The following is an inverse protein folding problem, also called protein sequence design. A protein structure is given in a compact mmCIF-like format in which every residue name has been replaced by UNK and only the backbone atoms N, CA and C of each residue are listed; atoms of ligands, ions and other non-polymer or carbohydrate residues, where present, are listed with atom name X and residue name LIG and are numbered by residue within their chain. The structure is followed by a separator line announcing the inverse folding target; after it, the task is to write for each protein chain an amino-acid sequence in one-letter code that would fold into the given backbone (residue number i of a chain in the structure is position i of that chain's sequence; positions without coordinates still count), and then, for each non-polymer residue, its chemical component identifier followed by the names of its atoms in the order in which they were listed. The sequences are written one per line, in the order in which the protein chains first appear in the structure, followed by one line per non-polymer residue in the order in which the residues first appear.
data_IF_900341700864
#
_entry.id   IF_900341700864
#
_cell.length_a   1.000
_cell.length_b   1.000
_cell.length_c   1.000
_cell.angle_alpha   90.00
_cell.angle_beta   90.00
_cell.angle_gamma   90.00
#
_symmetry.space_group_name_H-M   'P 1'
#
loop_
_entity.id
_entity.type
_entity.pdbx_description
1 polymer ?
#
# COMPACT_ATOMS: atom_id res chain seq x y z
N UNK A 1 33.63 -54.23 14.73
CA UNK A 1 32.41 -53.66 15.58
C UNK A 1 32.07 -52.33 14.81
N UNK A 2 31.18 -52.61 13.27
CA UNK A 2 30.98 -51.08 12.46
C UNK A 2 29.79 -50.88 12.41
N UNK A 3 28.57 -51.84 13.37
CA UNK A 3 27.08 -51.40 13.04
C UNK A 3 26.67 -50.10 14.32
N UNK A 4 27.45 -49.70 15.04
CA UNK A 4 27.30 -49.11 16.04
C UNK A 4 27.02 -46.92 15.45
N UNK A 5 27.35 -46.87 14.56
CA UNK A 5 27.76 -45.27 13.81
C UNK A 5 26.10 -45.47 12.67
N UNK A 6 26.17 -46.55 12.05
CA UNK A 6 25.07 -46.03 10.97
C UNK A 6 23.96 -45.98 12.03
N UNK A 7 23.06 -46.54 12.81
CA UNK A 7 22.24 -46.32 13.54
C UNK A 7 22.06 -45.19 14.18
N UNK A 8 22.70 -43.93 14.56
CA UNK A 8 23.18 -42.54 14.96
C UNK A 8 22.85 -41.89 13.97
N UNK A 9 22.96 -42.17 12.76
CA UNK A 9 22.69 -40.89 11.48
C UNK A 9 21.20 -41.36 11.03
N UNK A 10 20.74 -42.23 11.10
CA UNK A 10 19.05 -42.49 10.33
C UNK A 10 18.27 -41.99 12.00
N UNK A 11 18.88 -42.25 13.22
CA UNK A 11 17.82 -41.59 14.17
C UNK A 11 17.81 -39.94 13.86
N UNK A 12 18.86 -39.51 13.32
CA UNK A 12 18.93 -37.74 13.63
C UNK A 12 18.44 -37.60 12.02
N UNK A 13 17.83 -38.33 11.10
CA UNK A 13 17.26 -37.42 9.73
C UNK A 13 15.37 -38.11 10.35
N UNK A 14 14.86 -38.77 11.54
CA UNK A 14 13.81 -38.71 11.99
C UNK A 14 12.78 -37.74 12.84
N UNK A 15 14.12 -36.69 13.58
CA UNK A 15 13.87 -35.45 14.24
C UNK A 15 14.18 -34.49 13.16
N UNK A 16 14.24 -34.38 11.97
CA UNK A 16 14.26 -33.08 10.99
C UNK A 16 12.85 -33.38 10.82
N UNK A 17 12.01 -32.93 11.24
CA UNK A 17 10.30 -32.61 11.05
C UNK A 17 10.77 -31.84 9.48
N UNK A 18 10.13 -32.56 8.38
CA UNK A 18 10.33 -31.63 6.81
C UNK A 18 10.45 -30.22 7.54
N UNK A 19 11.38 -29.66 6.66
CA UNK A 19 11.60 -28.37 6.86
C UNK A 19 10.51 -27.88 5.56
N UNK A 20 9.44 -27.72 5.62
CA UNK A 20 7.88 -27.47 4.58
C UNK A 20 8.67 -25.94 4.43
N UNK A 21 9.13 -26.16 3.33
CA UNK A 21 9.80 -25.12 2.68
C UNK A 21 8.57 -23.62 2.45
N UNK A 22 8.22 -22.75 3.03
CA UNK A 22 7.44 -21.59 3.27
C UNK A 22 6.87 -21.52 1.28
N UNK A 23 5.85 -22.50 1.16
CA UNK A 23 5.38 -22.40 -0.38
C UNK A 23 4.74 -20.96 0.27
N UNK A 24 4.90 -19.79 -0.39
CA UNK A 24 3.70 -18.68 -0.77
C UNK A 24 2.82 -19.14 -1.92
N UNK A 25 2.07 -19.49 -1.99
CA UNK A 25 0.89 -19.39 -2.63
C UNK A 25 0.82 -18.23 -3.65
N UNK A 26 1.19 -18.48 -5.33
CA UNK A 26 0.99 -17.19 -5.71
C UNK A 26 -0.69 -17.17 -5.93
N UNK A 27 -1.05 -15.64 -5.21
CA UNK A 27 -2.47 -15.65 -5.54
C UNK A 27 -2.60 -14.81 -6.73
N UNK A 28 -3.56 -15.58 -7.81
CA UNK A 28 -4.18 -15.37 -9.15
C UNK A 28 -4.14 -13.33 -8.72
N UNK A 29 -3.36 -12.68 -9.58
CA UNK A 29 -3.83 -11.17 -9.48
C UNK A 29 -5.32 -10.73 -9.73
N UNK A 30 -5.79 -9.95 -9.43
CA UNK A 30 -6.81 -9.27 -9.78
C UNK A 30 -6.72 -8.52 -10.79
N UNK A 31 -7.38 -8.59 -12.62
CA UNK A 31 -7.39 -7.79 -13.51
C UNK A 31 -8.63 -7.23 -14.16
N UNK A 32 -8.27 -6.28 -14.76
CA UNK A 32 -9.36 -5.61 -16.36
C UNK A 32 -9.29 -6.47 -17.19
N UNK A 33 -10.06 -7.43 -17.51
CA UNK A 33 -10.52 -7.70 -18.97
C UNK A 33 -11.98 -7.38 -19.29
N UNK A 34 -12.10 -6.87 -21.18
CA UNK A 34 -13.05 -6.39 -22.17
C UNK A 34 -14.54 -7.68 -21.34
N UNK A 35 -15.25 -6.90 -21.09
CA UNK A 35 -16.69 -7.26 -21.42
C UNK A 35 -17.84 -6.76 -22.36
N UNK A 36 -18.16 -6.96 -23.13
CA UNK A 36 -18.88 -6.61 -23.78
C UNK A 36 -18.20 -5.21 -24.88
N UNK A 37 -18.43 -3.88 -24.89
CA UNK A 37 -18.15 -2.89 -24.68
C UNK A 37 -17.83 -1.79 -23.46
N UNK A 38 -17.90 -2.86 -22.17
CA UNK A 38 -16.66 -1.79 -21.19
C UNK A 38 -16.12 -3.19 -20.38
N UNK A 39 -15.54 -2.68 -19.21
CA UNK A 39 -15.07 -3.28 -18.58
C UNK A 39 -15.26 -4.24 -17.42
N UNK A 40 -14.45 -5.48 -17.05
CA UNK A 40 -15.17 -6.44 -16.14
C UNK A 40 -13.70 -6.15 -15.36
N UNK A 41 -13.44 -5.90 -13.80
CA UNK A 41 -13.25 -5.95 -13.07
C UNK A 41 -12.65 -7.89 -12.03
N UNK A 42 -11.82 -8.57 -12.46
CA UNK A 42 -12.31 -9.96 -12.17
C UNK A 42 -11.43 -9.99 -10.92
N UNK A 43 -12.27 -10.73 -9.46
CA UNK A 43 -11.34 -10.94 -8.68
C UNK A 43 -11.47 -12.39 -8.36
N UNK A 44 -10.49 -13.26 -8.37
CA UNK A 44 -10.54 -14.70 -8.46
C UNK A 44 -10.81 -15.16 -6.81
N UNK A 45 -10.01 -13.91 -5.59
CA UNK A 45 -10.24 -14.29 -4.65
C UNK A 45 -11.64 -13.99 -3.63
N UNK A 46 -12.35 -13.39 -4.92
CA UNK A 46 -13.48 -13.32 -3.99
C UNK A 46 -14.88 -13.45 -5.00
N UNK A 47 -16.12 -13.65 -4.12
CA UNK A 47 -17.16 -14.19 -4.71
C UNK A 47 -17.85 -13.22 -6.09
N UNK A 48 -17.49 -12.35 -6.14
CA UNK A 48 -17.86 -11.16 -6.91
C UNK A 48 -17.12 -10.40 -8.13
N UNK A 49 -17.74 -9.99 -9.16
CA UNK A 49 -16.63 -9.39 -10.20
C UNK A 49 -17.23 -8.10 -10.22
N UNK A 50 -16.75 -7.06 -10.65
CA UNK A 50 -16.69 -5.80 -10.34
C UNK A 50 -17.13 -4.68 -11.96
N UNK A 51 -18.40 -5.13 -12.58
CA UNK A 51 -18.77 -4.43 -13.79
C UNK A 51 -18.60 -2.74 -13.96
N UNK A 52 -17.58 -2.69 -15.17
CA UNK A 52 -17.15 -1.21 -15.28
C UNK A 52 -17.89 -0.84 -16.89
N UNK A 53 -19.57 -0.77 -17.08
CA UNK A 53 -19.94 -1.35 -18.55
C UNK A 53 -19.50 0.17 -19.09
N UNK A 54 -19.48 1.69 -18.63
CA UNK A 54 -19.27 3.05 -19.17
C UNK A 54 -17.58 2.94 -19.29
N UNK A 55 -16.87 2.20 -18.74
CA UNK A 55 -14.96 2.35 -19.00
C UNK A 55 -14.69 1.62 -20.37
N UNK A 56 -13.80 2.05 -21.12
CA UNK A 56 -13.25 2.05 -22.76
C UNK A 56 -12.24 0.75 -22.34
N UNK A 57 -12.56 -0.10 -22.68
CA UNK A 57 -11.46 -1.33 -22.32
C UNK A 57 -10.18 -0.84 -23.55
N UNK A 58 -10.16 -0.20 -24.32
CA UNK A 58 -9.16 -0.36 -25.49
C UNK A 58 -8.15 0.82 -24.91
N UNK A 59 -8.90 1.95 -24.22
CA UNK A 59 -8.14 2.98 -24.01
C UNK A 59 -7.81 3.23 -23.12
N UNK A 60 -8.24 1.56 -22.01
CA UNK A 60 -7.67 1.94 -20.19
C UNK A 60 -6.37 1.15 -19.92
N UNK A 61 -5.27 2.03 -19.44
CA UNK A 61 -4.01 1.95 -18.88
C UNK A 61 -3.67 2.20 -17.81
N UNK A 62 -3.03 1.36 -16.95
CA UNK A 62 -2.42 1.52 -16.04
C UNK A 62 -1.38 3.27 -15.68
N UNK A 63 -2.25 3.80 -14.81
CA UNK A 63 -0.92 5.18 -14.25
C UNK A 63 0.34 4.61 -14.06
N UNK A 64 1.34 5.77 -14.36
CA UNK A 64 2.43 5.70 -13.91
C UNK A 64 2.84 6.06 -11.90
N UNK A 65 3.41 4.95 -11.54
CA UNK A 65 3.94 4.79 -9.94
C UNK A 65 4.83 6.40 -10.04
N UNK A 66 4.80 7.30 -9.71
CA UNK A 66 5.64 8.07 -9.88
C UNK A 66 6.54 8.30 -8.53
N UNK A 67 6.33 6.83 -7.27
CA UNK A 67 7.84 6.74 -6.36
C UNK A 67 8.33 5.90 -6.51
N UNK A 68 8.40 5.33 -8.28
CA UNK A 68 9.21 4.41 -8.35
C UNK A 68 10.42 5.43 -9.26
N UNK A 69 11.29 5.04 -8.82
CA UNK A 69 12.84 5.86 -9.17
C UNK A 69 13.60 4.41 -10.40
N UNK A 70 13.41 4.68 -11.45
CA UNK A 70 13.63 3.15 -12.20
C UNK A 70 14.98 3.31 -11.91
N UNK A 71 16.14 4.14 -11.71
CA UNK A 71 17.50 4.14 -11.29
C UNK A 71 17.94 3.52 -9.87
N UNK A 72 16.82 2.85 -9.50
CA UNK A 72 16.90 2.69 -7.95
C UNK A 72 16.87 1.08 -7.88
N UNK A 73 16.03 0.51 -9.11
CA UNK A 73 15.24 -0.86 -9.38
C UNK A 73 16.96 -1.66 -9.16
N UNK A 74 16.73 -2.62 -8.74
CA UNK A 74 17.45 -3.73 -8.83
C UNK A 74 17.65 -4.56 -10.12
N UNK A 75 18.26 -5.26 -10.60
CA UNK A 75 18.54 -5.86 -12.05
C UNK A 75 17.29 -6.66 -12.36
N UNK A 76 16.72 -6.92 -11.56
CA UNK A 76 15.56 -8.21 -11.44
C UNK A 76 14.56 -7.58 -11.41
N UNK A 77 14.04 -6.27 -10.97
CA UNK A 77 13.22 -6.00 -11.05
C UNK A 77 12.54 -4.79 -11.75
N UNK A 78 11.28 -5.36 -12.58
CA UNK A 78 10.72 -5.31 -14.11
C UNK A 78 9.56 -4.44 -13.93
N UNK A 79 9.25 -2.92 -13.95
CA UNK A 79 8.02 -2.61 -14.02
C UNK A 79 7.15 -2.98 -15.31
N UNK A 80 6.14 -3.28 -15.09
CA UNK A 80 4.95 -4.19 -15.77
C UNK A 80 4.75 -2.87 -16.60
N UNK A 81 4.42 -3.01 -17.95
CA UNK A 81 4.09 -1.88 -19.18
C UNK A 81 2.68 -1.40 -18.58
N UNK A 82 2.40 -0.20 -18.80
CA UNK A 82 1.01 0.94 -18.65
C UNK A 82 0.45 0.05 -19.39
N UNK A 83 0.28 -0.97 -20.35
CA UNK A 83 -0.64 -1.93 -20.79
C UNK A 83 -1.11 -3.37 -20.28
N UNK A 84 -0.30 -3.68 -19.33
CA UNK A 84 -0.28 -4.74 -18.44
C UNK A 84 -1.97 -4.02 -16.92
N UNK A 85 -2.81 -5.09 -17.36
CA UNK A 85 -3.87 -4.30 -16.62
C UNK A 85 -4.25 -5.65 -15.24
N UNK A 86 -3.23 -6.46 -14.91
CA UNK A 86 -3.07 -7.79 -14.41
C UNK A 86 -2.06 -7.30 -13.11
N UNK A 87 -1.90 -5.89 -12.31
CA UNK A 87 -0.49 -5.40 -11.53
C UNK A 87 -1.99 -4.99 -9.67
N UNK A 88 -2.74 -5.79 -9.86
CA UNK A 88 -3.49 -5.44 -8.42
C UNK A 88 -3.48 -7.25 -7.92
N UNK A 89 -2.53 -6.84 -6.91
CA UNK A 89 -2.76 -8.59 -6.10
C UNK A 89 -2.35 -8.52 -4.28
N UNK A 90 -3.01 -8.95 -3.65
CA UNK A 90 -2.31 -9.28 -2.50
C UNK A 90 -1.20 -10.07 -2.06
N UNK A 91 -0.26 -9.23 -1.01
CA UNK A 91 0.73 -9.84 -0.64
C UNK A 91 0.33 -10.76 0.27
N UNK A 92 0.81 -12.10 0.75
CA UNK A 92 0.45 -12.94 1.85
C UNK A 92 1.64 -12.93 2.68
N UNK A 93 1.74 -12.89 3.37
CA UNK A 93 3.15 -13.64 4.21
C UNK A 93 2.51 -14.29 5.23
N UNK A 94 3.16 -14.80 6.33
CA UNK A 94 2.91 -16.13 7.13
C UNK A 94 1.72 -15.24 8.37
N UNK A 95 1.69 -13.94 8.45
CA UNK A 95 1.54 -13.34 9.62
C UNK A 95 -0.05 -12.39 9.19
N UNK A 96 0.53 -11.86 8.29
CA UNK A 96 -0.37 -10.39 7.78
C UNK A 96 -0.64 -11.02 6.39
N UNK A 97 -1.89 -9.77 5.36
CA UNK A 97 -1.35 -9.67 4.01
C UNK A 97 -1.52 -8.55 4.01
N UNK A 98 -1.58 -7.94 2.99
CA UNK A 98 -1.50 -6.36 2.35
C UNK A 98 -1.63 -6.13 0.53
N UNK A 99 -2.98 -5.67 0.43
CA UNK A 99 -3.15 -5.03 -1.18
C UNK A 99 -2.10 -4.72 -1.64
N UNK A 100 -1.86 -4.93 -2.83
CA UNK A 100 -1.17 -3.83 -3.86
C UNK A 100 -2.30 -3.49 -5.17
N UNK A 101 -3.00 -2.54 -5.03
CA UNK A 101 -3.29 -2.02 -6.19
C UNK A 101 -3.03 -0.59 -6.90
N UNK A 102 -3.15 -0.56 -8.21
CA UNK A 102 -2.61 0.25 -9.34
C UNK A 102 -4.16 1.34 -9.77
N UNK A 103 -3.74 2.48 -10.32
CA UNK A 103 -4.40 2.95 -10.19
C UNK A 103 -4.59 3.32 -12.03
N UNK A 104 -5.55 3.28 -12.77
CA UNK A 104 -5.78 3.00 -13.93
C UNK A 104 -6.96 4.26 -14.99
N UNK A 105 -6.49 4.22 -15.91
CA UNK A 105 -7.36 5.57 -16.41
C UNK A 105 -7.67 5.01 -18.08
N UNK A 106 -9.13 5.36 -18.43
CA UNK A 106 -9.54 5.40 -19.81
C UNK A 106 -9.31 6.19 -20.51
N UNK A 107 -8.94 7.64 -19.60
CA UNK A 107 -8.99 8.97 -19.98
C UNK A 107 -10.36 9.89 -20.01
N UNK A 108 -11.05 9.25 -19.38
CA UNK A 108 -12.32 9.89 -18.54
C UNK A 108 -13.00 9.70 -17.31
N UNK A 109 -12.37 8.04 -16.96
CA UNK A 109 -12.22 7.84 -15.55
C UNK A 109 -11.17 7.70 -14.90
N UNK A 110 -11.04 7.89 -13.64
CA UNK A 110 -9.88 7.10 -12.80
C UNK A 110 -10.48 5.90 -12.13
N UNK A 111 -9.52 4.99 -11.90
CA UNK A 111 -10.34 3.61 -11.47
C UNK A 111 -9.29 3.39 -10.56
N UNK A 112 -9.57 2.82 -9.38
CA UNK A 112 -8.51 2.36 -8.14
C UNK A 112 -9.42 0.87 -8.23
N UNK A 113 -9.21 -0.25 -7.59
CA UNK A 113 -9.36 -1.55 -7.17
C UNK A 113 -10.42 -1.80 -7.92
N UNK A 114 -11.18 -1.49 -8.70
CA UNK A 114 -12.47 -1.80 -9.67
C UNK A 114 -13.41 -1.36 -9.90
N UNK A 115 -13.09 0.14 -8.68
CA UNK A 115 -14.19 1.64 -8.77
C UNK A 115 -14.04 2.31 -9.45
N UNK A 116 -14.59 3.09 -9.92
CA UNK A 116 -14.69 4.61 -10.47
C UNK A 116 -14.60 5.64 -9.24
N UNK A 117 -13.55 6.30 -9.01
CA UNK A 117 -13.23 7.02 -7.89
C UNK A 117 -13.93 8.58 -8.47
N UNK A 118 -14.55 8.68 -7.38
CA UNK A 118 -15.65 9.74 -7.56
C UNK A 118 -15.24 10.60 -6.02
N UNK A 119 -15.64 11.86 -5.96
CA UNK A 119 -15.44 12.81 -5.11
C UNK A 119 -16.80 13.27 -4.64
N UNK A 120 -17.08 13.41 -3.41
CA UNK A 120 -17.87 13.37 -2.08
C UNK A 120 -18.90 14.66 -3.02
N UNK A 121 -20.47 14.77 -2.70
CA UNK A 121 -21.03 15.78 -2.98
C UNK A 121 -20.71 16.93 -2.28
N UNK A 122 -20.82 17.94 -3.11
CA UNK A 122 -19.74 19.54 -2.83
C UNK A 122 -18.49 19.77 -2.90
N UNK A 123 -17.63 18.69 -3.54
CA UNK A 123 -16.17 18.93 -3.40
C UNK A 123 -15.64 18.71 -4.96
N UNK A 124 -14.58 19.51 -5.36
CA UNK A 124 -14.72 19.38 -7.35
C UNK A 124 -14.42 18.06 -7.51
N UNK A 125 -14.76 18.25 -8.99
CA UNK A 125 -15.07 16.29 -9.41
C UNK A 125 -13.78 16.48 -10.10
N UNK A 126 -12.97 15.04 -10.02
CA UNK A 126 -11.78 14.36 -10.23
C UNK A 126 -11.45 14.74 -11.29
N UNK A 127 -10.11 15.58 -11.45
CA UNK A 127 -9.91 16.11 -12.94
C UNK A 127 -8.99 14.83 -13.43
N UNK A 128 -9.23 14.29 -14.19
CA UNK A 128 -8.46 13.37 -15.14
C UNK A 128 -7.21 13.54 -15.53
N UNK A 129 -7.05 14.84 -16.08
CA UNK A 129 -6.00 15.43 -16.98
C UNK A 129 -4.53 15.10 -15.70
N UNK A 130 -4.90 16.41 -14.93
CA UNK A 130 -3.67 16.87 -13.81
C UNK A 130 -3.84 15.50 -13.17
N UNK A 131 -4.57 14.19 -12.87
CA UNK A 131 -4.47 13.33 -11.83
C UNK A 131 -2.66 12.49 -12.07
N UNK A 132 -2.32 12.67 -10.88
CA UNK A 132 -0.99 11.42 -10.23
C UNK A 132 -0.74 10.60 -9.83
N UNK A 133 -0.21 9.77 -9.82
CA UNK A 133 0.07 8.37 -8.78
C UNK A 133 1.19 8.35 -7.95
N UNK A 134 1.61 7.52 -7.07
CA UNK A 134 2.26 7.54 -5.99
C UNK A 134 1.97 6.65 -4.91
N UNK A 135 2.29 5.24 -5.26
CA UNK A 135 1.50 3.87 -5.17
C UNK A 135 0.12 4.43 -4.62
N UNK A 136 -0.43 3.93 -3.52
CA UNK A 136 -1.74 4.38 -2.99
C UNK A 136 -2.34 5.56 -2.92
N UNK A 137 -1.34 6.21 -2.98
CA UNK A 137 -1.76 7.88 -3.09
C UNK A 137 -1.39 8.36 -4.14
N UNK A 138 -2.66 9.44 -4.36
CA UNK A 138 -2.91 10.21 -5.69
C UNK A 138 -3.49 11.24 -5.38
N UNK A 139 -2.82 12.68 -6.62
CA UNK A 139 -3.66 13.62 -6.36
C UNK A 139 -4.07 14.34 -7.60
N UNK A 140 -5.02 14.65 -8.06
CA UNK A 140 -5.23 15.72 -9.20
C UNK A 140 -4.72 17.07 -8.56
N UNK A 141 -5.06 18.37 -9.58
CA UNK A 141 -5.14 19.89 -9.40
C UNK A 141 -6.04 20.17 -7.96
N UNK A 142 -7.06 19.91 -7.82
CA UNK A 142 -7.97 19.97 -6.84
C UNK A 142 -7.76 19.27 -5.21
N UNK A 143 -7.49 18.20 -5.40
CA UNK A 143 -8.15 17.37 -4.71
C UNK A 143 -6.83 16.40 -4.24
N UNK A 144 -6.56 15.31 -3.05
CA UNK A 144 -5.74 14.34 -2.82
C UNK A 144 -6.50 13.15 -2.69
N UNK A 145 -5.80 11.76 -2.78
CA UNK A 145 -6.51 10.78 -2.85
C UNK A 145 -5.16 9.54 -2.49
N UNK A 146 -6.20 8.83 -1.66
CA UNK A 146 -5.80 7.71 -0.70
C UNK A 146 -7.01 7.01 -1.31
N UNK A 147 -6.71 5.05 -1.96
CA UNK A 147 -6.92 4.04 -2.02
C UNK A 147 -8.37 4.06 -2.65
N UNK A 148 -8.14 5.04 -3.55
CA UNK A 148 -9.33 5.71 -4.58
C UNK A 148 -10.10 5.95 -4.11
N UNK A 149 -10.11 6.96 -2.53
CA UNK A 149 -11.14 7.72 -1.78
C UNK A 149 -10.35 8.95 -1.92
N UNK A 150 -11.39 9.89 -2.14
CA UNK A 150 -10.90 11.30 -1.80
C UNK A 150 -10.33 11.79 -0.03
N UNK A 151 -9.55 11.90 0.30
CA UNK A 151 -8.71 12.81 1.67
C UNK A 151 -8.99 13.90 2.21
N UNK A 152 -8.79 14.92 1.16
CA UNK A 152 -8.12 16.31 1.31
C UNK A 152 -7.73 17.41 0.35
N UNK A 153 -8.08 18.42 0.29
CA UNK A 153 -8.04 19.35 -0.89
C UNK A 153 -6.50 19.60 -0.94
N UNK A 154 -6.74 19.75 -2.78
CA UNK A 154 -5.24 20.15 -2.83
C UNK A 154 -5.18 21.76 -3.86
N UNK A 155 -6.14 21.73 -3.96
CA UNK A 155 -6.15 23.84 -4.38
C UNK A 155 -5.59 24.57 -3.23
N UNK A 156 -5.25 25.35 -3.64
CA UNK A 156 -4.91 26.65 -2.56
C UNK A 156 -3.93 27.41 -2.98
N UNK A 157 -2.62 27.72 -1.90
CA UNK A 157 -1.91 28.59 -1.94
C UNK A 157 -0.57 27.79 -1.85
N UNK A 158 -0.72 26.90 -1.02
CA UNK A 158 0.04 25.21 -1.15
C UNK A 158 -0.88 24.27 -1.79
N UNK A 159 -0.49 23.97 -2.54
CA UNK A 159 -0.47 22.54 -3.32
C UNK A 159 0.69 21.59 -3.14
N UNK A 160 0.26 20.24 -3.48
CA UNK A 160 1.28 19.01 -3.13
C UNK A 160 2.75 19.51 -4.04
N UNK A 161 3.75 19.09 -3.57
CA UNK A 161 4.91 19.40 -3.97
C UNK A 161 5.27 18.17 -5.02
N UNK A 162 4.97 17.76 -6.08
CA UNK A 162 4.75 16.72 -6.80
C UNK A 162 6.60 16.27 -6.81
N UNK A 163 7.25 17.39 -6.81
CA UNK A 163 9.02 17.38 -7.18
C UNK A 163 9.48 16.85 -6.34
N UNK A 164 9.12 17.23 -4.87
CA UNK A 164 10.27 16.70 -3.72
C UNK A 164 9.00 15.79 -3.14
N UNK A 165 7.56 15.50 -3.31
CA UNK A 165 7.12 14.38 -2.63
C UNK A 165 8.41 12.92 -2.74
N UNK A 166 8.06 12.58 -1.60
CA UNK A 166 9.25 10.71 -1.23
C UNK A 166 8.30 10.25 -0.94
N UNK A 167 8.79 8.87 -0.30
CA UNK A 167 8.18 7.97 0.37
C UNK A 167 9.32 8.25 1.92
N UNK A 168 8.85 8.73 2.83
CA UNK A 168 9.90 8.42 4.31
C UNK A 168 10.52 7.40 4.16
N UNK A 169 11.70 7.58 4.54
CA UNK A 169 13.17 6.13 4.62
C UNK A 169 13.18 6.45 6.06
N UNK A 170 12.28 5.26 6.80
CA UNK A 170 12.88 6.04 8.45
C UNK A 170 13.88 5.01 9.03
N UNK A 171 15.07 5.42 9.49
CA UNK A 171 16.15 5.02 10.30
C UNK A 171 15.64 3.41 10.94
N UNK A 172 16.83 2.85 11.05
CA UNK A 172 16.97 2.29 12.73
C UNK A 172 16.48 3.19 13.92
N UNK A 173 15.71 2.17 15.17
CA UNK A 173 15.17 1.02 15.12
C UNK A 173 13.64 0.67 14.20
N UNK A 174 13.39 1.88 13.32
CA UNK A 174 12.40 1.57 13.01
C UNK A 174 12.33 0.86 11.85
N UNK A 175 11.10 -0.37 11.31
CA UNK A 175 11.13 -0.70 10.11
C UNK A 175 10.72 0.02 9.24
N UNK A 176 10.84 -0.18 7.54
CA UNK A 176 10.76 0.61 6.26
C UNK A 176 8.94 0.18 6.24
N UNK A 177 8.55 1.75 5.62
CA UNK A 177 7.16 2.04 5.49
C UNK A 177 6.92 1.51 3.96
N UNK A 178 6.80 -0.06 3.98
CA UNK A 178 6.45 -0.65 2.84
C UNK A 178 5.10 -0.78 2.10
N UNK A 179 4.03 -0.12 2.76
CA UNK A 179 3.04 0.48 2.01
C UNK A 179 2.96 2.00 1.59
N UNK A 180 4.09 2.80 2.03
CA UNK A 180 3.84 3.97 2.03
C UNK A 180 3.18 4.81 2.23
N UNK A 181 2.64 4.89 3.43
CA UNK A 181 1.21 5.35 4.27
C UNK A 181 1.88 6.75 4.58
N UNK A 182 3.33 7.41 4.74
CA UNK A 182 3.62 8.13 5.31
C UNK A 182 4.51 8.78 3.89
N UNK A 183 4.03 9.72 3.48
CA UNK A 183 4.64 10.46 2.50
C UNK A 183 5.55 12.02 2.82
N UNK A 184 6.17 12.41 2.38
CA UNK A 184 6.55 13.95 2.45
C UNK A 184 6.83 14.38 1.44
N UNK A 185 6.72 15.99 1.09
CA UNK A 185 7.09 16.79 0.45
C UNK A 185 7.41 17.82 0.46
N UNK A 186 8.48 18.92 0.17
CA UNK A 186 9.17 20.58 0.94
C UNK A 186 8.22 20.89 1.62
N UNK A 187 6.71 21.08 1.96
CA UNK A 187 5.55 21.70 2.06
C UNK A 187 4.94 21.16 3.38
N UNK A 188 4.20 19.61 3.18
CA UNK A 188 3.23 19.38 4.01
C UNK A 188 4.32 17.35 4.31
N UNK A 189 3.69 17.02 5.36
CA UNK A 189 4.14 15.32 5.46
C UNK A 189 2.24 14.71 5.29
N UNK A 190 2.21 13.91 4.80
CA UNK A 190 1.36 13.04 4.47
C UNK A 190 1.23 11.49 5.32
N UNK A 191 -0.16 11.59 5.90
CA UNK A 191 -0.32 9.92 6.34
C UNK A 191 -1.37 9.38 6.07
N UNK A 192 -1.61 8.33 5.25
CA UNK A 192 -2.86 7.57 4.30
C UNK A 192 -3.43 8.47 3.74
N UNK A 193 -2.80 9.52 3.02
CA UNK A 193 -2.91 10.78 2.02
C UNK A 193 -3.69 11.88 2.96
N UNK A 194 -3.89 11.63 4.03
CA UNK A 194 -4.06 13.11 4.26
C UNK A 194 -3.59 14.00 5.00
N UNK A 195 -3.15 15.44 4.57
CA UNK A 195 -2.41 16.40 4.98
C UNK A 195 -1.92 16.60 6.46
N UNK A 196 -1.24 16.45 7.16
CA UNK A 196 -0.96 16.66 8.48
C UNK A 196 -0.71 17.55 9.22
N UNK A 197 0.66 18.19 8.76
CA UNK A 197 1.43 19.29 9.22
C UNK A 197 2.79 20.04 8.46
N UNK A 198 3.24 20.93 8.53
CA UNK A 198 4.58 21.26 8.12
C UNK A 198 5.74 20.38 8.30
N UNK A 199 6.28 20.28 7.29
CA UNK A 199 7.39 19.01 7.47
C UNK A 199 8.16 19.27 8.57
N UNK A 200 8.85 20.04 9.36
CA UNK A 200 10.03 20.33 10.14
C UNK A 200 9.92 19.35 11.54
N UNK A 201 8.90 18.57 12.16
CA UNK A 201 8.31 18.36 13.10
C UNK A 201 8.25 16.79 13.46
N UNK A 202 8.42 16.16 12.27
CA UNK A 202 8.00 14.55 12.23
C UNK A 202 8.98 13.75 12.91
N UNK A 203 8.00 12.97 14.00
CA UNK A 203 9.17 11.96 14.11
C UNK A 203 8.69 10.78 14.55
N UNK A 204 8.72 9.44 14.36
CA UNK A 204 8.64 8.07 14.82
C UNK A 204 8.34 8.19 16.40
N UNK A 205 7.07 8.08 16.83
CA UNK A 205 7.30 7.55 18.18
C UNK A 205 7.20 6.18 18.92
N UNK A 206 6.64 5.05 17.75
CA UNK A 206 6.25 3.49 18.34
C UNK A 206 6.11 3.29 16.75
N UNK A 207 6.20 1.86 16.48
CA UNK A 207 6.07 1.05 15.29
C UNK A 207 4.90 -0.47 15.87
N UNK A 208 4.37 -0.99 15.60
CA UNK A 208 3.73 -2.28 15.66
C UNK A 208 3.36 -2.93 14.57
N UNK A 209 3.74 -4.29 14.55
CA UNK A 209 3.21 -5.30 13.59
C UNK A 209 1.83 -5.64 13.89
N UNK A 210 1.50 -5.93 12.38
CA UNK A 210 -0.44 -6.23 12.63
C UNK A 210 -0.26 -7.77 12.98
N UNK A 211 0.68 -8.64 13.91
CA UNK A 211 0.18 -10.03 14.46
C UNK A 211 -0.26 -9.74 15.46
N UNK A 212 -1.10 -10.98 15.83
CA UNK A 212 -2.88 -11.28 16.37
C UNK A 212 -1.77 -11.46 18.08
N UNK A 213 0.00 -11.15 18.04
CA UNK A 213 0.64 -11.33 19.54
C UNK A 213 0.77 -10.23 20.36
N UNK A 214 0.44 -10.00 21.48
CA UNK A 214 0.48 -8.75 22.45
C UNK A 214 1.72 -7.73 22.36
N UNK A 215 1.76 -6.90 22.73
CA UNK A 215 2.72 -5.49 22.45
C UNK A 215 3.95 -6.59 22.91
N UNK A 216 4.80 -6.28 21.37
CA UNK A 216 6.04 -7.09 21.60
C UNK A 216 6.60 -8.14 21.11
N UNK A 217 5.95 -8.74 20.19
CA UNK A 217 6.04 -10.52 19.98
C UNK A 217 7.23 -10.66 19.12
N UNK A 218 7.97 -11.87 19.84
CA UNK A 218 9.14 -12.54 18.89
C UNK A 218 8.92 -13.00 17.61
N UNK A 219 10.19 -12.78 16.80
CA UNK A 219 10.30 -13.19 15.57
C UNK A 219 10.12 -14.42 15.20
N UNK A 220 9.12 -14.95 14.15
CA UNK A 220 9.49 -16.55 13.83
C UNK A 220 10.72 -16.90 13.23
N UNK A 221 11.62 -18.14 13.50
CA UNK A 221 12.52 -18.14 12.29
C UNK A 221 12.57 -18.51 11.20
N UNK A 222 11.42 -18.98 10.84
CA UNK A 222 11.39 -19.42 9.12
C UNK A 222 11.18 -18.23 8.49
N UNK A 223 10.94 -17.29 8.79
CA UNK A 223 10.58 -15.85 8.01
C UNK A 223 11.97 -14.85 8.43
N UNK A 224 12.54 -14.27 7.25
CA UNK A 224 13.82 -13.64 7.43
C UNK A 224 13.45 -12.06 7.83
N UNK A 225 12.25 -11.77 8.00
CA UNK A 225 12.12 -10.58 8.55
C UNK A 225 10.56 -10.65 9.19
N UNK A 226 9.98 -10.21 10.25
CA UNK A 226 8.62 -10.10 10.58
C UNK A 226 7.94 -9.17 9.51
N UNK A 227 6.90 -10.05 8.38
CA UNK A 227 6.84 -9.50 7.00
C UNK A 227 5.02 -8.73 7.64
N UNK A 228 4.82 -7.69 7.45
CA UNK A 228 3.71 -6.51 7.65
C UNK A 228 3.80 -5.62 8.00
N UNK A 229 3.09 -4.80 7.22
CA UNK A 229 2.89 -3.48 7.36
C UNK A 229 2.79 -3.48 8.89
N UNK A 230 3.30 -2.23 8.89
CA UNK A 230 3.41 -1.56 10.33
C UNK A 230 2.62 0.21 10.75
N UNK A 231 1.66 -0.47 11.66
CA UNK A 231 1.39 1.07 12.49
C UNK A 231 2.35 1.81 13.39
N UNK A 232 2.66 2.57 12.63
CA UNK A 232 3.26 3.59 12.77
C UNK A 232 2.58 4.80 13.94
N UNK A 233 3.02 5.17 15.12
CA UNK A 233 2.78 6.41 15.83
C UNK A 233 3.32 7.45 15.92
N UNK A 234 3.62 8.76 15.47
CA UNK A 234 4.24 9.69 15.17
C UNK A 234 3.91 10.66 15.97
N UNK A 235 4.71 12.03 15.74
CA UNK A 235 4.47 13.22 16.69
C UNK A 235 5.29 13.89 15.29
N UNK A 236 4.34 15.20 15.68
CA UNK A 236 4.60 16.85 14.92
C UNK A 236 4.63 17.51 15.97
N UNK A 237 4.96 18.58 15.74
CA UNK A 237 5.39 19.93 16.58
C UNK A 237 3.62 20.03 17.59
N UNK A 238 2.46 19.70 16.95
CA UNK A 238 1.31 19.97 17.57
C UNK A 238 0.28 18.73 17.35
N UNK A 239 0.56 17.43 16.75
CA UNK A 239 0.07 16.65 16.64
C UNK A 239 0.32 15.18 17.10
N UNK A 240 0.22 14.57 17.70
CA UNK A 240 -0.06 13.01 17.94
C UNK A 240 -0.83 12.11 16.72
N UNK A 241 -0.16 11.34 15.58
CA UNK A 241 -0.72 10.87 14.40
C UNK A 241 -0.60 9.44 14.32
N UNK A 242 -1.44 8.37 14.04
CA UNK A 242 -1.49 7.11 13.67
C UNK A 242 -1.37 6.60 12.07
N UNK A 243 -1.02 5.83 11.73
CA UNK A 243 -1.11 5.41 10.55
C UNK A 243 -2.43 4.10 10.86
N UNK A 244 -2.90 3.70 11.56
CA UNK A 244 -3.39 2.57 12.45
C UNK A 244 -4.44 2.47 11.25
N UNK A 245 -4.84 1.40 10.44
CA UNK A 245 -5.68 1.13 9.59
C UNK A 245 -6.17 -0.19 10.39
N UNK A 246 -7.47 0.11 10.80
CA UNK A 246 -8.35 -0.79 11.73
C UNK A 246 -8.77 -1.37 9.58
N UNK A 247 -9.48 -2.95 10.35
CA UNK A 247 -9.71 -4.06 9.41
C UNK A 247 -11.76 -3.88 9.81
N UNK A 248 -12.28 -2.57 9.33
CA UNK A 248 -13.36 -2.80 8.94
C UNK A 248 -13.95 -2.46 7.47
N UNK A 249 -14.21 -3.21 6.31
CA UNK A 249 -14.53 -2.70 5.22
C UNK A 249 -15.38 -1.88 4.51
N UNK A 250 -15.68 -0.41 5.54
CA UNK A 250 -16.57 0.55 5.62
C UNK A 250 -16.33 1.34 5.82
N UNK A 251 -15.01 2.03 5.87
CA UNK A 251 -14.65 3.49 5.52
C UNK A 251 -13.19 3.53 5.72
N UNK A 252 -12.54 4.02 5.22
CA UNK A 252 -10.52 4.48 5.34
C UNK A 252 -11.14 5.28 6.60
N UNK A 253 -10.51 4.74 7.74
CA UNK A 253 -9.95 5.65 9.13
C UNK A 253 -9.15 7.11 8.73
N UNK A 254 -9.70 7.72 8.90
CA UNK A 254 -8.80 9.36 9.11
C UNK A 254 -7.91 8.91 9.88
N UNK A 255 -6.44 9.28 9.70
CA UNK A 255 -5.37 9.11 10.64
C UNK A 255 -5.75 9.38 11.99
N UNK A 256 -5.89 8.88 13.03
CA UNK A 256 -6.18 9.49 14.43
C UNK A 256 -4.93 10.82 14.75
N UNK A 257 -5.29 11.81 13.98
CA UNK A 257 -4.42 12.93 14.97
C UNK A 257 -4.83 13.79 16.05
N UNK A 258 -4.26 13.72 17.30
CA UNK A 258 -4.50 14.24 18.72
C UNK A 258 -3.99 15.56 18.64
N UNK A 259 -4.23 16.92 18.68
CA UNK A 259 -3.61 17.73 18.99
C UNK A 259 -3.33 17.70 20.54
N UNK A 260 -1.75 18.54 20.69
CA UNK A 260 -1.63 18.57 22.22
C UNK A 260 -2.52 20.02 23.22
N UNK A 261 -2.76 19.20 24.08
CA UNK A 261 -3.81 19.74 25.22
C UNK A 261 -2.85 21.17 25.48
N UNK A 262 -3.25 22.53 24.64
CA UNK A 262 -2.10 23.55 25.52
C UNK A 262 -2.37 23.75 27.27
N UNK A 263 -1.42 23.03 27.63
CA UNK A 263 -1.07 23.75 29.23
C UNK A 263 -0.89 25.30 29.76
#
# INVERSE_FOLDING_TARGET
MHFRNVVCLLSCSLFLSPAWGCKLSSVDPNEYQQQGKGVVYLRPNQNTNLSLPNVNYKRLRRLANLLIDPATLEDWEEIPPLTDLSTDYDVRGANAWYPHYSWHSDGRYIIYAGKIVQNPAGAPPVDVTSFKAWGDFAADKNSLYFRGERTDDNGGDKPLDSKTLHQMNLPPPWEPDVLGLILRDANFLYINGHRIAETNSFRVLAQKSWDKHGKFSMKFSCIRKPFGPWDTLARTQTKICSTANNWMPTRIPSPLCAGYLKH
#
